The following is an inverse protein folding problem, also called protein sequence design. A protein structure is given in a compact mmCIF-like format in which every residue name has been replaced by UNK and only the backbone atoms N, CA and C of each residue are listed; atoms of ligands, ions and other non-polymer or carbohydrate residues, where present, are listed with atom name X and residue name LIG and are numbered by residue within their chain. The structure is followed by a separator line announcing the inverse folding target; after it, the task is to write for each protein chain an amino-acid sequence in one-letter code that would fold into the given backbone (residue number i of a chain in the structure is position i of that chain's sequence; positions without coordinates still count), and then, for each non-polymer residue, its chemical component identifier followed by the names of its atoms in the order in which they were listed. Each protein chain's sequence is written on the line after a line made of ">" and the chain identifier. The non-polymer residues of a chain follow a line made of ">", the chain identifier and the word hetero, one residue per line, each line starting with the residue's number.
data_IF_163648534791
#
_entry.id   IF_163648534791
#
_cell.length_a   1.000
_cell.length_b   1.000
_cell.length_c   1.000
_cell.angle_alpha   90.00
_cell.angle_beta   90.00
_cell.angle_gamma   90.00
#
_symmetry.space_group_name_H-M   'P 1'
#
loop_
_entity.id
_entity.type
_entity.pdbx_description
1 polymer ?
#
# COMPACT_ATOMS: atom_id res chain seq x y z
N UNK A 1 16.39 -14.85 5.59
CA UNK A 1 15.70 -14.04 4.62
C UNK A 1 16.02 -12.48 5.43
N UNK A 2 16.89 -11.69 4.71
CA UNK A 2 16.97 -10.14 4.55
C UNK A 2 15.64 -9.65 4.42
N UNK A 3 15.06 -9.30 5.79
CA UNK A 3 14.31 -8.12 6.33
C UNK A 3 14.04 -6.60 5.53
N UNK A 4 13.80 -6.62 4.39
CA UNK A 4 13.35 -5.61 3.31
C UNK A 4 12.94 -4.65 4.23
N UNK A 5 13.76 -3.75 4.94
CA UNK A 5 13.12 -2.01 5.36
C UNK A 5 11.84 -1.54 4.58
N UNK A 6 10.84 -2.06 4.82
CA UNK A 6 9.69 -1.56 4.82
C UNK A 6 9.23 0.32 5.24
N UNK A 7 9.40 1.47 3.72
CA UNK A 7 9.56 2.18 4.41
C UNK A 7 8.32 2.75 3.12
N UNK A 8 7.72 3.94 4.20
CA UNK A 8 6.20 4.69 3.35
C UNK A 8 6.93 5.07 2.06
N UNK A 9 6.13 4.85 1.33
CA UNK A 9 6.04 4.81 -0.54
C UNK A 9 6.73 4.26 -1.40
N UNK A 10 7.10 3.19 -0.63
CA UNK A 10 8.09 2.31 -1.45
C UNK A 10 7.65 1.37 -2.07
N UNK A 11 7.37 1.48 -3.62
CA UNK A 11 6.95 0.35 -4.35
C UNK A 11 7.34 -1.01 -4.07
N UNK A 12 6.05 -1.62 -4.09
CA UNK A 12 6.45 -3.26 -3.87
C UNK A 12 5.96 -4.28 -5.03
N UNK A 13 6.31 -4.96 -5.46
CA UNK A 13 5.64 -5.80 -6.83
C UNK A 13 4.50 -6.54 -6.31
N UNK A 14 3.68 -7.16 -7.19
CA UNK A 14 2.24 -8.07 -7.16
C UNK A 14 2.81 -8.84 -5.91
N UNK A 15 3.64 -9.88 -6.13
CA UNK A 15 4.32 -10.91 -5.61
C UNK A 15 4.74 -10.33 -4.04
N UNK A 16 5.06 -9.46 -3.99
CA UNK A 16 5.46 -8.94 -2.84
C UNK A 16 3.98 -8.42 -1.85
N UNK A 17 3.43 -7.67 -2.24
CA UNK A 17 2.02 -7.28 -1.87
C UNK A 17 1.10 -8.65 -1.78
N UNK A 18 1.16 -10.05 -2.13
CA UNK A 18 0.83 -11.15 -1.66
C UNK A 18 1.26 -11.94 -0.54
N UNK A 19 2.91 -11.83 -0.29
CA UNK A 19 3.45 -11.73 1.08
C UNK A 19 3.71 -11.31 2.19
N UNK A 20 2.85 -9.91 1.78
CA UNK A 20 2.94 -8.77 2.57
C UNK A 20 1.57 -9.31 3.70
N UNK A 21 1.33 -9.16 4.90
CA UNK A 21 0.17 -8.80 5.64
C UNK A 21 -0.05 -7.58 5.66
N UNK A 22 -1.33 -7.08 6.41
CA UNK A 22 -1.69 -5.39 6.22
C UNK A 22 -1.36 -4.78 7.04
N UNK A 23 -0.81 -5.14 8.52
CA UNK A 23 0.26 -4.46 8.66
C UNK A 23 1.65 -4.07 8.57
N UNK A 24 1.90 -4.88 7.54
CA UNK A 24 3.41 -4.78 6.79
C UNK A 24 2.84 -3.69 5.45
N UNK A 25 1.81 -3.76 4.87
CA UNK A 25 1.13 -3.07 3.80
C UNK A 25 0.96 -1.57 4.44
N UNK A 26 0.73 -1.41 5.83
CA UNK A 26 0.01 0.07 6.49
C UNK A 26 1.33 0.14 6.71
N UNK A 27 2.62 -0.30 6.76
CA UNK A 27 3.95 0.49 6.83
C UNK A 27 4.30 0.99 5.51
N UNK A 28 3.55 0.96 4.48
CA UNK A 28 3.91 1.50 3.31
C UNK A 28 3.07 2.64 3.23
N UNK A 29 1.78 2.73 3.67
CA UNK A 29 1.19 3.79 3.48
C UNK A 29 1.55 5.02 4.35
N UNK A 30 1.39 6.44 3.50
CA UNK A 30 1.71 7.68 4.49
C UNK A 30 1.09 7.97 5.52
N UNK A 31 1.34 8.16 7.06
CA UNK A 31 0.66 8.05 7.99
C UNK A 31 -1.05 9.22 8.13
N UNK A 32 -0.97 10.15 7.05
CA UNK A 32 -2.29 10.78 6.68
C UNK A 32 -3.51 9.88 6.21
N UNK A 33 -2.77 8.47 5.15
CA UNK A 33 -3.71 7.94 4.66
C UNK A 33 -4.04 6.06 5.08
N UNK A 34 -3.15 5.71 6.24
CA UNK A 34 -3.04 4.81 7.22
C UNK A 34 -4.60 4.60 7.43
N UNK A 35 -5.06 5.49 8.54
CA UNK A 35 -6.74 5.68 8.40
C UNK A 35 -7.56 4.91 7.55
N UNK A 36 -7.97 5.37 6.29
CA UNK A 36 -8.60 5.18 5.48
C UNK A 36 -7.86 3.82 4.30
N UNK A 37 -6.94 2.99 5.03
CA UNK A 37 -6.32 1.74 4.53
C UNK A 37 -6.83 0.35 4.49
N UNK A 38 -7.83 -0.09 3.90
CA UNK A 38 -9.34 -1.13 4.31
C UNK A 38 -8.44 -1.60 4.87
N UNK A 39 -7.47 -2.48 4.32
CA UNK A 39 -6.78 -4.04 4.30
C UNK A 39 -6.59 -4.30 3.43
N UNK A 40 -5.60 -5.79 2.96
CA UNK A 40 -5.58 -6.27 2.06
C UNK A 40 -6.30 -6.67 0.96
N UNK A 41 -7.43 -7.30 1.53
CA UNK A 41 -8.65 -8.17 1.18
C UNK A 41 -8.92 -6.94 0.28
N UNK A 42 -9.28 -5.68 0.67
CA UNK A 42 -10.14 -4.93 -0.09
C UNK A 42 -8.86 -3.53 -1.17
N UNK A 43 -7.81 -4.39 -1.26
CA UNK A 43 -7.10 -3.97 -2.11
C UNK A 43 -7.36 -4.23 -3.09
N UNK A 44 -8.26 -3.37 -4.21
CA UNK A 44 -8.33 -4.36 -5.92
C UNK A 44 -6.41 -4.25 -6.60
N UNK A 45 -5.79 -4.90 -6.60
CA UNK A 45 -4.90 -4.94 -7.33
C UNK A 45 -3.79 -4.12 -7.06
N UNK A 46 -3.46 -4.51 -5.73
CA UNK A 46 -2.59 -3.25 -4.77
C UNK A 46 -3.13 -2.20 -4.60
N UNK A 47 -3.94 -1.61 -5.28
CA UNK A 47 -4.25 0.16 -4.56
C UNK A 47 -6.06 0.05 -3.71
N UNK A 48 -5.84 1.03 -3.67
CA UNK A 48 -7.43 1.58 -2.48
C UNK A 48 -7.34 2.69 -2.48
N UNK A 49 -8.73 2.97 -2.78
CA UNK A 49 -9.81 4.37 -2.43
C UNK A 49 -9.15 4.94 -1.82
N UNK A 50 -9.01 6.30 -1.40
CA UNK A 50 -8.97 7.10 -0.24
C UNK A 50 -10.35 7.76 -0.40
N UNK A 51 -10.91 8.61 0.53
CA UNK A 51 -12.30 9.27 0.86
C UNK A 51 -12.20 10.58 0.06
N UNK A 52 -10.88 11.17 -0.30
CA UNK A 52 -10.90 12.20 -1.42
C UNK A 52 -11.30 11.75 -3.30
N UNK A 53 -11.33 10.69 -3.44
CA UNK A 53 -11.51 10.09 -4.58
C UNK A 53 -10.36 9.64 -5.46
N UNK A 54 -9.03 10.43 -4.40
CA UNK A 54 -7.71 9.66 -5.07
C UNK A 54 -7.80 8.27 -4.74
N UNK A 55 -6.83 7.52 -5.48
CA UNK A 55 -6.59 6.30 -5.24
C UNK A 55 -4.69 5.94 -4.68
N UNK A 56 -4.31 5.32 -3.70
CA UNK A 56 -2.88 4.96 -3.67
C UNK A 56 -2.69 3.95 -3.89
N UNK A 57 -1.98 3.66 -4.58
CA UNK A 57 -1.15 2.45 -5.15
C UNK A 57 0.23 2.22 -4.66
N UNK A 58 0.29 0.52 -3.95
CA UNK A 58 1.50 -0.37 -3.72
C UNK A 58 2.88 -0.25 -4.30
N UNK A 59 2.45 -0.64 -5.84
CA UNK A 59 3.17 -0.76 -6.84
C UNK A 59 3.80 0.36 -7.55
N UNK A 60 3.34 1.83 -7.28
CA UNK A 60 3.64 2.88 -7.68
C UNK A 60 4.07 3.50 -6.34
N UNK A 61 3.87 3.32 -5.08
CA UNK A 61 4.45 3.50 -3.87
C UNK A 61 3.88 5.02 -3.43
N UNK A 62 2.71 5.55 -4.16
CA UNK A 62 2.35 6.99 -4.89
C UNK A 62 0.78 6.83 -4.94
N UNK A 63 0.08 7.97 -5.49
CA UNK A 63 -1.22 7.79 -6.16
C UNK A 63 -0.99 7.43 -7.69
N UNK A 64 -2.31 6.51 -7.92
CA UNK A 64 -2.53 5.90 -8.94
C UNK A 64 -2.74 7.20 -10.14
N UNK A 65 -3.13 8.19 -10.11
CA UNK A 65 -3.00 9.33 -11.00
C UNK A 65 -2.00 10.50 -11.15
N UNK A 66 -0.92 9.76 -10.27
CA UNK A 66 0.37 10.54 -10.30
C UNK A 66 1.42 9.79 -11.37
#
# INVERSE_FOLDING_TARGET
>A
MERRRLRVGQAITPDEFDELSDEQLARLVPAKYRDDFPGKDACADGFFYLHDGTAWSFYKGGFLDD
#
